data_IF_261682296374
#
_entry.id   IF_261682296374
#
_cell.length_a   1.000
_cell.length_b   1.000
_cell.length_c   1.000
_cell.angle_alpha   90.00
_cell.angle_beta   90.00
_cell.angle_gamma   90.00
#
_symmetry.space_group_name_H-M   'P 1'
#
loop_
_entity.id
_entity.type
_entity.pdbx_description
1 polymer ?
#
# COMPACT_ATOMS: atom_id res chain seq x y z
N UNK A 1 32.81 26.93 -32.67
CA UNK A 1 32.10 25.75 -32.64
C UNK A 1 31.29 25.41 -31.19
N UNK A 2 29.84 25.65 -30.87
CA UNK A 2 29.59 25.69 -29.44
C UNK A 2 29.18 23.68 -29.33
N UNK A 3 29.86 23.26 -28.43
CA UNK A 3 30.04 21.84 -27.47
C UNK A 3 28.60 22.14 -26.91
N UNK A 4 27.28 20.90 -27.92
CA UNK A 4 26.18 20.91 -26.85
C UNK A 4 26.36 19.92 -25.88
N UNK A 5 26.26 19.95 -24.62
CA UNK A 5 26.07 19.25 -23.34
C UNK A 5 24.82 18.30 -23.56
N UNK A 6 24.76 17.02 -24.64
CA UNK A 6 24.17 15.89 -24.28
C UNK A 6 24.63 14.79 -23.93
N UNK A 7 24.01 14.25 -22.83
CA UNK A 7 24.10 13.38 -21.39
C UNK A 7 22.98 13.40 -20.43
N UNK A 8 22.67 12.40 -20.41
CA UNK A 8 21.82 12.39 -19.32
C UNK A 8 21.54 12.59 -17.98
N UNK A 9 22.67 13.40 -17.26
CA UNK A 9 22.94 14.48 -16.79
C UNK A 9 21.71 15.70 -16.75
N UNK A 10 22.08 16.12 -18.55
CA UNK A 10 21.06 17.57 -18.45
C UNK A 10 19.89 17.32 -18.19
N UNK A 11 19.58 16.68 -17.74
CA UNK A 11 17.68 16.83 -17.21
C UNK A 11 17.47 16.20 -15.90
N UNK A 12 18.57 16.62 -15.11
CA UNK A 12 18.41 16.42 -13.17
C UNK A 12 18.69 17.56 -12.95
N UNK A 13 18.77 18.61 -13.49
CA UNK A 13 18.60 20.58 -12.85
C UNK A 13 17.43 20.63 -13.35
N UNK A 14 16.28 20.18 -13.11
CA UNK A 14 14.28 21.23 -13.33
C UNK A 14 14.32 20.37 -12.28
N UNK A 15 14.39 20.93 -10.72
CA UNK A 15 13.44 20.42 -9.59
C UNK A 15 13.67 21.30 -8.30
N UNK A 16 14.97 22.39 -8.54
CA UNK A 16 15.17 23.72 -7.32
C UNK A 16 14.93 25.03 -7.81
N UNK A 17 13.27 25.49 -7.78
CA UNK A 17 13.14 26.72 -7.84
C UNK A 17 11.59 26.80 -8.36
N UNK A 18 10.81 27.42 -7.48
CA UNK A 18 9.84 27.94 -7.47
C UNK A 18 8.89 27.76 -6.06
N UNK A 19 9.40 28.80 -5.33
CA UNK A 19 8.12 29.03 -3.95
C UNK A 19 7.11 30.27 -4.54
N UNK A 20 5.73 30.13 -4.57
CA UNK A 20 4.99 31.41 -4.40
C UNK A 20 4.23 32.01 -5.22
N UNK A 21 3.11 31.80 -5.67
CA UNK A 21 1.45 32.62 -5.02
C UNK A 21 0.80 32.39 -5.40
N UNK A 22 -0.21 32.72 -4.68
CA UNK A 22 -1.88 32.01 -4.26
C UNK A 22 -2.85 32.56 -5.18
N UNK A 23 -3.56 31.73 -5.99
CA UNK A 23 -4.99 31.81 -5.59
C UNK A 23 -6.49 31.10 -6.60
N UNK A 24 -7.37 30.59 -5.82
CA UNK A 24 -8.48 30.49 -6.55
C UNK A 24 -8.61 28.92 -7.72
N UNK A 25 -9.53 27.95 -6.41
CA UNK A 25 -10.50 27.31 -7.11
C UNK A 25 -10.21 25.87 -8.28
N UNK A 26 -9.97 24.98 -8.14
CA UNK A 26 -11.09 23.73 -8.77
C UNK A 26 -10.56 22.48 -8.78
N UNK A 27 -10.60 21.40 -7.82
CA UNK A 27 -10.67 19.88 -7.54
C UNK A 27 -9.35 19.45 -7.08
N UNK A 28 -10.09 19.36 -5.58
CA UNK A 28 -9.39 18.50 -4.77
C UNK A 28 -9.09 16.99 -5.33
N UNK A 29 -7.72 16.71 -5.36
CA UNK A 29 -7.71 15.14 -5.18
C UNK A 29 -7.20 15.08 -3.77
N UNK A 30 -8.46 14.17 -3.66
CA UNK A 30 -8.31 13.73 -2.16
C UNK A 30 -7.08 12.83 -2.02
N UNK A 31 -6.64 13.50 -1.04
CA UNK A 31 -5.36 13.51 -0.63
C UNK A 31 -5.27 11.86 -0.19
N UNK A 32 -5.16 10.49 -0.56
CA UNK A 32 -5.11 9.39 -0.08
C UNK A 32 -4.13 9.65 0.68
N UNK A 33 -4.19 9.89 2.22
CA UNK A 33 -2.73 10.00 3.14
C UNK A 33 -2.09 8.70 2.80
N UNK A 34 -0.93 8.44 2.00
CA UNK A 34 0.10 7.57 1.74
C UNK A 34 0.14 7.19 3.03
N UNK A 35 -0.45 6.41 4.08
CA UNK A 35 -0.04 6.07 5.08
C UNK A 35 1.39 5.39 5.23
N UNK A 36 2.15 5.99 5.42
CA UNK A 36 4.24 5.81 6.03
C UNK A 36 4.05 4.44 6.00
N UNK A 37 4.22 3.76 5.38
CA UNK A 37 5.01 2.36 5.36
C UNK A 37 5.80 2.57 6.85
N UNK A 38 5.38 1.94 7.71
CA UNK A 38 5.69 1.91 8.79
C UNK A 38 6.46 0.54 8.78
N UNK A 39 7.75 0.51 9.28
CA UNK A 39 8.48 -0.31 9.13
C UNK A 39 7.98 -1.43 10.84
N UNK A 40 7.46 -2.65 10.70
CA UNK A 40 7.14 -3.22 11.52
C UNK A 40 7.68 -2.73 12.78
N UNK A 41 6.66 -2.46 14.39
CA UNK A 41 7.48 -2.15 15.11
C UNK A 41 6.01 -2.42 15.97
N UNK A 42 6.56 -3.65 16.82
CA UNK A 42 5.95 -4.22 17.73
C UNK A 42 6.53 -5.86 17.57
N UNK A 43 5.77 -6.73 18.33
CA UNK A 43 5.98 -8.11 18.53
C UNK A 43 4.84 -9.02 17.19
N UNK A 44 5.10 -8.18 16.36
CA UNK A 44 4.64 -9.31 15.11
C UNK A 44 5.28 -10.37 14.42
N UNK A 45 4.80 -11.12 14.13
CA UNK A 45 5.53 -11.63 12.95
C UNK A 45 5.00 -12.35 11.34
N UNK A 46 5.82 -11.84 10.64
CA UNK A 46 5.76 -12.11 9.14
C UNK A 46 5.60 -13.25 8.94
N UNK A 47 4.51 -13.68 7.84
CA UNK A 47 4.10 -14.99 7.58
C UNK A 47 3.74 -14.70 6.41
N UNK A 48 4.24 -15.87 5.73
CA UNK A 48 4.39 -16.41 3.86
C UNK A 48 3.09 -17.43 3.92
N UNK A 49 2.69 -17.07 2.88
CA UNK A 49 1.87 -17.99 2.54
C UNK A 49 1.94 -18.85 0.68
N UNK A 50 2.21 -19.71 0.73
CA UNK A 50 1.88 -20.79 -0.35
C UNK A 50 0.75 -20.89 -1.17
N UNK A 51 0.59 -20.54 -1.88
CA UNK A 51 -0.89 -20.86 -2.34
C UNK A 51 -0.79 -21.08 -3.66
N UNK A 52 -1.47 -21.80 -4.35
CA UNK A 52 -1.58 -22.29 -6.53
C UNK A 52 -1.97 -20.78 -6.60
N UNK A 53 -1.93 -20.41 -7.96
CA UNK A 53 -1.85 -19.29 -9.20
C UNK A 53 -4.03 -19.06 -8.60
N UNK A 54 -4.44 -20.12 -8.76
CA UNK A 54 -6.22 -19.77 -8.83
C UNK A 54 -6.52 -19.99 -7.75
N UNK A 55 -5.76 -20.43 -6.24
CA UNK A 55 -6.48 -19.90 -5.40
C UNK A 55 -5.89 -18.82 -4.65
N UNK A 56 -4.75 -18.44 -4.96
CA UNK A 56 -4.01 -16.77 -4.48
C UNK A 56 -5.28 -15.97 -5.45
N UNK A 57 -5.64 -15.91 -6.75
CA UNK A 57 -7.02 -15.42 -7.55
C UNK A 57 -8.31 -15.18 -7.33
N UNK A 58 -8.56 -16.08 -6.42
CA UNK A 58 -9.97 -16.18 -4.94
C UNK A 58 -9.87 -15.63 -4.04
N UNK A 59 -8.49 -15.40 -3.80
CA UNK A 59 -8.57 -14.73 -2.26
C UNK A 59 -8.57 -13.46 -2.68
N UNK A 60 -7.13 -13.26 -3.09
CA UNK A 60 -7.13 -11.55 -4.12
C UNK A 60 -8.48 -11.00 -4.37
N UNK A 61 -9.63 -11.80 -5.53
CA UNK A 61 -10.69 -11.06 -5.79
C UNK A 61 -11.65 -10.94 -4.67
N UNK A 62 -11.80 -12.34 -3.40
CA UNK A 62 -12.82 -12.00 -2.48
C UNK A 62 -12.06 -10.86 -1.89
N UNK A 63 -10.71 -10.37 -1.14
CA UNK A 63 -10.48 -9.12 -0.60
C UNK A 63 -10.52 -8.01 -1.31
N UNK A 64 -10.57 -7.95 -2.60
CA UNK A 64 -10.98 -6.70 -3.10
C UNK A 64 -12.47 -6.10 -3.62
N UNK A 65 -12.88 -7.95 -3.61
CA UNK A 65 -14.73 -7.12 -3.46
C UNK A 65 -14.94 -7.04 -2.14
N UNK A 66 -14.28 -7.19 -1.01
CA UNK A 66 -14.89 -6.68 -0.15
C UNK A 66 -14.17 -5.37 0.61
N UNK A 67 -13.10 -4.79 -0.40
CA UNK A 67 -12.59 -3.94 -0.01
C UNK A 67 -11.52 -3.97 1.21
N UNK A 68 -10.99 -4.95 1.58
CA UNK A 68 -10.33 -5.07 2.55
C UNK A 68 -9.01 -5.97 2.05
N UNK A 69 -7.85 -5.91 2.90
CA UNK A 69 -6.79 -6.53 2.67
C UNK A 69 -6.63 -7.39 2.79
N UNK A 70 -5.59 -9.02 2.12
CA UNK A 70 -5.44 -10.15 2.00
C UNK A 70 -5.22 -10.52 3.61
N UNK A 71 -4.55 -9.92 4.24
CA UNK A 71 -4.25 -9.60 5.85
C UNK A 71 -4.69 -9.67 6.34
N UNK A 72 -6.11 -8.53 6.38
CA UNK A 72 -7.06 -8.50 7.20
C UNK A 72 -7.84 -9.43 6.63
N UNK A 73 -8.49 -9.96 5.84
CA UNK A 73 -9.38 -11.35 5.36
C UNK A 73 -9.16 -12.55 5.92
N UNK A 74 -7.42 -12.54 5.88
CA UNK A 74 -6.39 -13.85 6.41
C UNK A 74 -7.31 -13.71 8.30
N UNK A 75 -6.87 -12.53 8.74
CA UNK A 75 -7.10 -12.60 10.32
C UNK A 75 -8.89 -12.84 10.65
N UNK A 76 -9.61 -11.95 10.06
CA UNK A 76 -11.24 -12.57 10.27
C UNK A 76 -11.28 -13.93 10.22
N UNK A 77 -10.80 -14.71 8.97
CA UNK A 77 -10.84 -15.95 8.39
C UNK A 77 -10.58 -17.21 10.13
N UNK A 78 -9.37 -16.44 10.30
CA UNK A 78 -8.77 -17.61 11.49
C UNK A 78 -8.95 -16.71 12.88
N UNK A 79 -9.68 -15.77 12.74
CA UNK A 79 -10.33 -15.28 14.19
C UNK A 79 -12.02 -15.70 14.08
N UNK A 80 -12.51 -16.64 13.40
CA UNK A 80 -14.07 -16.85 13.33
C UNK A 80 -13.65 -18.67 13.39
N UNK A 81 -12.43 -18.97 12.84
CA UNK A 81 -11.90 -20.62 12.85
C UNK A 81 -11.60 -20.81 14.30
N UNK A 82 -11.06 -20.12 15.13
CA UNK A 82 -10.76 -19.89 16.66
C UNK A 82 -12.28 -19.86 17.40
N UNK A 83 -12.91 -18.74 16.97
CA UNK A 83 -14.20 -18.98 17.98
C UNK A 83 -14.76 -20.11 17.56
N UNK A 84 -15.08 -20.97 16.33
CA UNK A 84 -16.03 -21.64 15.86
C UNK A 84 -15.35 -22.88 16.81
N UNK A 85 -14.15 -22.94 17.11
CA UNK A 85 -13.59 -24.22 18.14
C UNK A 85 -13.82 -23.86 19.43
N UNK A 86 -14.36 -22.77 19.90
CA UNK A 86 -14.61 -22.04 20.99
C UNK A 86 -13.57 -21.61 21.65
N UNK A 87 -12.46 -21.06 21.48
CA UNK A 87 -11.18 -20.15 21.44
C UNK A 87 -11.32 -19.27 21.37
N UNK A 88 -10.62 -18.33 21.79
CA UNK A 88 -10.65 -16.43 21.85
C UNK A 88 -10.39 -16.38 20.38
N UNK A 89 -10.97 -15.42 19.43
CA UNK A 89 -10.53 -14.75 18.72
C UNK A 89 -9.02 -14.43 18.59
N UNK A 90 -8.71 -14.12 17.22
CA UNK A 90 -7.06 -13.28 16.94
C UNK A 90 -7.81 -11.84 17.51
N UNK A 91 -6.47 -10.91 17.83
CA UNK A 91 -6.34 -10.04 17.64
C UNK A 91 -5.32 -9.12 16.74
N UNK A 92 -6.09 -8.14 15.91
CA UNK A 92 -4.76 -7.48 15.10
C UNK A 92 -4.25 -6.38 15.84
#
# INVERSE_FOLDING_TARGET
MKNKSTGLAAFTKQGRQAETNEDTSTNAPEQVEAKARQRGKGDVVALTLRLSRDDWQRVHQLALSEGISIQKLTMEGLSRMFEEKGLKGLSQ
#
